data_IF_644779058598
#
_entry.id   IF_644779058598
#
_cell.length_a   1.000
_cell.length_b   1.000
_cell.length_c   1.000
_cell.angle_alpha   90.00
_cell.angle_beta   90.00
_cell.angle_gamma   90.00
#
_symmetry.space_group_name_H-M   'P 1'
#
loop_
_entity.id
_entity.type
_entity.pdbx_description
1 polymer ?
#
# COMPACT_ATOMS: atom_id res chain seq x y z
N UNK A 1 -18.78 -5.85 25.03
CA UNK A 1 -17.86 -4.76 24.26
C UNK A 1 -18.38 -5.17 22.96
N UNK A 2 -18.89 -4.43 22.05
CA UNK A 2 -19.04 -4.70 21.17
C UNK A 2 -18.00 -4.24 20.10
N UNK A 3 -17.67 -5.34 19.17
CA UNK A 3 -16.84 -5.42 18.24
C UNK A 3 -17.32 -4.60 16.95
N UNK A 4 -16.81 -3.22 16.64
CA UNK A 4 -17.49 -2.95 16.02
C UNK A 4 -16.27 -3.45 14.17
N UNK A 5 -17.00 -5.06 13.87
CA UNK A 5 -16.31 -5.48 12.80
C UNK A 5 -16.69 -4.32 11.64
N UNK A 6 -15.55 -3.45 11.01
CA UNK A 6 -16.14 -2.96 9.30
C UNK A 6 -15.77 -4.09 8.63
N UNK A 7 -16.81 -4.31 8.07
CA UNK A 7 -16.41 -5.43 7.16
C UNK A 7 -16.36 -4.21 5.80
N UNK A 8 -15.67 -3.44 5.97
CA UNK A 8 -14.91 -3.15 4.65
C UNK A 8 -14.02 -3.56 3.68
N UNK A 9 -14.33 -3.30 2.71
CA UNK A 9 -13.00 -3.45 1.68
C UNK A 9 -12.24 -2.37 1.31
N UNK A 10 -10.83 -2.23 1.97
CA UNK A 10 -10.57 -0.25 2.33
C UNK A 10 -9.09 -0.83 1.38
N UNK A 11 -9.29 0.26 0.27
CA UNK A 11 -8.01 0.53 -0.35
C UNK A 11 -7.59 2.05 -0.02
N UNK A 12 -6.44 2.26 0.45
CA UNK A 12 -5.63 3.44 0.83
C UNK A 12 -4.43 3.81 0.00
N UNK A 13 -4.06 4.81 -1.19
CA UNK A 13 -3.24 5.13 -1.80
C UNK A 13 -2.24 6.57 -1.59
N UNK A 14 -1.32 6.58 -0.55
CA UNK A 14 -0.47 7.98 -0.38
C UNK A 14 0.43 8.00 -0.36
N UNK A 15 1.61 9.20 -0.66
CA UNK A 15 2.96 9.21 -0.76
C UNK A 15 2.71 9.53 1.09
N UNK A 16 3.57 8.47 1.85
CA UNK A 16 3.57 8.52 3.12
C UNK A 16 4.76 9.57 3.85
N UNK A 17 5.74 10.09 2.87
CA UNK A 17 6.68 10.92 2.74
C UNK A 17 7.55 10.16 4.55
N UNK A 18 7.59 8.51 4.42
CA UNK A 18 7.94 7.64 5.58
C UNK A 18 8.52 6.32 4.17
N UNK A 19 10.02 5.94 4.36
CA UNK A 19 10.67 5.19 3.46
C UNK A 19 10.32 3.83 4.34
N UNK A 20 9.44 2.78 3.47
CA UNK A 20 8.94 1.49 3.84
C UNK A 20 10.36 0.45 3.76
N UNK A 21 11.26 0.77 2.95
CA UNK A 21 12.61 0.11 3.38
C UNK A 21 13.37 0.35 4.76
N UNK A 22 13.43 1.70 5.09
CA UNK A 22 14.40 1.56 6.47
C UNK A 22 13.67 0.97 7.50
N UNK A 23 15.28 0.67 7.64
CA UNK A 23 15.45 -0.32 8.62
C UNK A 23 15.57 0.06 10.19
N UNK A 24 14.91 1.73 10.01
CA UNK A 24 14.94 2.46 11.72
C UNK A 24 13.75 2.07 12.44
N UNK A 25 13.67 2.26 13.55
CA UNK A 25 12.51 2.09 14.54
C UNK A 25 11.11 2.78 13.60
N UNK A 26 11.21 3.81 13.05
CA UNK A 26 10.34 5.14 12.30
C UNK A 26 8.86 3.92 11.36
N UNK A 27 9.23 2.86 10.82
CA UNK A 27 8.84 2.34 10.15
C UNK A 27 7.97 1.35 11.11
N UNK A 28 8.67 0.94 12.31
CA UNK A 28 7.64 -0.08 13.11
C UNK A 28 6.29 0.80 13.78
N UNK A 29 5.94 1.93 14.11
CA UNK A 29 4.75 2.82 14.21
C UNK A 29 3.56 2.27 13.27
N UNK A 30 3.95 2.78 12.14
CA UNK A 30 3.07 2.72 10.84
C UNK A 30 2.48 1.90 10.80
N UNK A 31 3.46 0.31 10.78
CA UNK A 31 3.27 -0.66 10.23
C UNK A 31 2.51 -1.52 12.06
N UNK A 32 2.74 -1.33 12.90
CA UNK A 32 1.71 -1.87 13.73
C UNK A 32 0.53 -1.26 13.75
N UNK A 33 0.05 0.49 13.35
CA UNK A 33 -1.25 1.52 12.90
C UNK A 33 -1.97 0.51 12.16
N UNK A 34 -1.20 -0.04 10.89
CA UNK A 34 -2.07 -0.62 9.89
C UNK A 34 -2.62 -2.21 10.10
N UNK A 35 -1.46 -2.60 10.48
CA UNK A 35 -2.01 -3.56 11.13
C UNK A 35 -3.06 -4.01 12.65
N UNK A 36 -3.25 -3.19 13.11
CA UNK A 36 -4.11 -3.11 14.08
C UNK A 36 -5.66 -2.48 13.56
N UNK A 37 -5.73 -2.12 11.93
CA UNK A 37 -7.18 -2.45 11.68
C UNK A 37 -7.07 -3.27 10.62
N UNK A 38 -6.48 -4.11 10.59
CA UNK A 38 -6.02 -5.15 9.44
C UNK A 38 -5.86 -4.64 7.95
N UNK A 39 -5.04 -3.82 7.96
CA UNK A 39 -4.30 -3.12 6.95
C UNK A 39 -3.08 -3.37 6.57
N UNK A 40 -2.39 -3.69 5.48
CA UNK A 40 -1.25 -4.07 4.66
C UNK A 40 -1.12 -3.23 3.52
N UNK A 41 0.12 -3.10 3.74
CA UNK A 41 0.82 -2.16 2.56
C UNK A 41 1.68 -3.41 1.57
N UNK A 42 1.55 -2.83 0.06
CA UNK A 42 1.38 -3.60 -0.49
C UNK A 42 2.74 -3.72 -1.98
N UNK A 43 3.42 -2.23 -1.91
CA UNK A 43 4.48 -1.97 -2.39
C UNK A 43 5.60 -2.34 -1.95
N UNK A 44 6.46 -3.10 -1.89
CA UNK A 44 7.95 -3.40 -1.71
C UNK A 44 8.82 -3.29 -2.78
N UNK A 45 9.17 -2.49 -3.71
CA UNK A 45 9.30 -1.54 -5.05
C UNK A 45 10.15 -0.58 -4.61
N UNK A 46 11.23 0.34 -5.74
CA UNK A 46 11.05 1.61 -5.49
C UNK A 46 10.14 2.74 -6.51
N UNK A 47 9.11 3.62 -5.54
CA UNK A 47 8.46 4.43 -5.56
C UNK A 47 9.15 5.74 -6.45
N UNK A 48 10.04 6.52 -5.72
CA UNK A 48 10.82 7.46 -6.10
C UNK A 48 12.32 7.26 -6.45
N UNK A 49 12.50 7.55 -7.37
CA UNK A 49 14.56 7.57 -7.87
C UNK A 49 14.82 9.09 -7.49
N UNK A 50 16.22 8.91 -6.34
CA UNK A 50 16.94 9.36 -6.58
C UNK A 50 17.68 10.37 -7.13
N UNK A 51 17.02 11.48 -8.01
CA UNK A 51 17.87 12.04 -9.48
C UNK A 51 19.11 12.46 -8.81
N UNK A 52 19.84 12.51 -7.72
CA UNK A 52 21.42 13.30 -7.65
C UNK A 52 22.72 12.33 -6.88
N UNK A 53 21.66 11.18 -6.40
CA UNK A 53 23.44 10.57 -5.69
C UNK A 53 23.57 9.31 -6.11
N UNK A 54 23.08 8.62 -6.62
CA UNK A 54 23.38 6.82 -7.09
C UNK A 54 22.78 6.20 -6.02
N UNK A 55 22.27 6.20 -5.09
CA UNK A 55 21.89 5.36 -4.18
C UNK A 55 20.57 4.94 -4.36
N UNK A 56 20.19 3.69 -4.59
CA UNK A 56 18.76 3.11 -4.44
C UNK A 56 17.67 4.21 -3.99
N UNK A 57 17.04 4.57 -4.78
CA UNK A 57 15.53 5.41 -4.60
C UNK A 57 14.43 5.06 -3.52
N UNK A 58 13.80 5.68 -3.25
CA UNK A 58 12.96 5.65 -1.76
C UNK A 58 11.81 4.71 -1.97
N UNK A 59 11.11 4.17 -1.18
CA UNK A 59 9.78 3.44 -1.07
C UNK A 59 9.02 3.92 -0.31
N UNK A 60 8.56 5.64 -0.27
CA UNK A 60 7.71 6.58 0.19
C UNK A 60 5.89 6.56 -0.13
N UNK A 61 5.81 6.03 -1.29
CA UNK A 61 4.73 5.69 -1.64
C UNK A 61 4.35 4.29 -1.49
N UNK A 62 2.87 4.16 -1.19
CA UNK A 62 2.26 2.80 -0.85
C UNK A 62 0.96 3.18 -1.07
N UNK A 63 -0.03 1.51 -1.52
CA UNK A 63 -1.52 0.97 -1.30
C UNK A 63 -1.15 0.54 -0.08
N UNK A 64 -1.86 0.81 0.79
CA UNK A 64 -2.49 0.07 2.19
C UNK A 64 -3.54 -0.20 2.19
N UNK A 65 -4.11 -1.89 2.29
CA UNK A 65 -5.23 -2.12 1.86
C UNK A 65 -5.71 -3.66 2.74
N UNK A 66 -6.92 -3.76 2.88
CA UNK A 66 -7.66 -4.53 4.05
C UNK A 66 -7.65 -6.06 3.73
N UNK A 67 -7.60 -5.93 1.95
CA UNK A 67 -7.83 -7.17 0.65
C UNK A 67 -6.62 -8.00 1.09
N UNK A 68 -7.19 -9.51 1.26
CA UNK A 68 -6.30 -11.18 1.31
C UNK A 68 -5.16 -10.66 0.56
N UNK A 69 -4.59 -11.39 0.50
CA UNK A 69 -2.96 -11.05 -0.42
C UNK A 69 -3.35 -11.55 -1.89
N UNK A 70 -4.12 -12.85 -1.68
CA UNK A 70 -4.54 -13.68 -2.99
C UNK A 70 -5.60 -12.70 -3.68
N UNK A 71 -6.06 -11.68 -3.58
CA UNK A 71 -7.11 -11.16 -4.11
C UNK A 71 -6.22 -9.70 -4.88
N UNK A 72 -4.74 -9.48 -4.84
CA UNK A 72 -4.77 -8.00 -5.53
C UNK A 72 -3.43 -8.63 -6.09
N UNK A 73 -2.19 -7.94 -7.28
CA UNK A 73 -1.26 -7.78 -6.86
C UNK A 73 -1.10 -6.22 -7.09
N UNK A 74 0.53 -6.03 -7.34
CA UNK A 74 0.94 -4.60 -7.20
C UNK A 74 2.32 -5.11 -8.44
N UNK A 75 2.91 -3.87 -8.80
CA UNK A 75 3.56 -3.70 -9.57
C UNK A 75 4.14 -2.15 -9.38
N UNK A 76 5.18 -1.57 -9.14
CA UNK A 76 6.11 -0.19 -9.90
C UNK A 76 6.11 -0.14 -11.23
N UNK A 77 5.73 0.46 -12.24
CA UNK A 77 6.02 0.81 -13.33
C UNK A 77 6.93 2.14 -13.69
N UNK A 78 7.92 1.51 -14.19
CA UNK A 78 9.17 3.00 -14.55
C UNK A 78 8.80 3.54 -15.76
N UNK A 79 8.63 4.73 -16.06
CA UNK A 79 7.97 5.42 -16.74
C UNK A 79 9.23 6.56 -17.21
N UNK A 80 9.99 7.20 -17.11
CA UNK A 80 10.80 7.85 -16.88
C UNK A 80 10.04 9.23 -16.72
N UNK A 81 8.90 9.62 -16.47
CA UNK A 81 8.55 10.94 -17.01
C UNK A 81 8.07 11.65 -15.57
N UNK A 82 8.22 11.55 -14.77
CA UNK A 82 8.45 11.79 -13.28
C UNK A 82 9.82 11.10 -12.40
N UNK A 83 9.55 11.70 -11.16
CA UNK A 83 10.96 11.45 -10.29
C UNK A 83 10.45 10.58 -9.36
N UNK A 84 9.16 10.13 -9.17
CA UNK A 84 7.99 9.14 -8.69
C UNK A 84 7.49 7.93 -9.84
N UNK A 85 7.42 6.94 -9.86
CA UNK A 85 7.21 5.63 -10.47
C UNK A 85 5.82 5.19 -9.91
N UNK A 86 5.00 5.50 -11.15
CA UNK A 86 3.56 4.85 -10.80
C UNK A 86 3.08 3.57 -10.26
N UNK A 87 2.50 3.44 -9.60
CA UNK A 87 2.15 1.94 -8.79
C UNK A 87 0.55 1.64 -9.77
N UNK A 88 1.01 0.42 -9.85
CA UNK A 88 -0.30 -0.70 -10.88
C UNK A 88 -0.71 -1.19 -9.76
N UNK A 89 -1.85 -1.00 -8.95
CA UNK A 89 -2.51 -2.18 -7.57
C UNK A 89 -3.79 -2.50 -8.68
N UNK A 90 -4.17 -3.65 -8.26
CA UNK A 90 -5.00 -4.66 -9.06
C UNK A 90 -5.94 -5.48 -7.82
N UNK A 91 -7.19 -5.32 -7.45
CA UNK A 91 -7.34 -6.40 -6.98
C UNK A 91 -8.97 -6.87 -7.80
N UNK A 92 -9.13 -7.82 -6.90
CA UNK A 92 -10.58 -8.77 -6.88
C UNK A 92 -11.94 -8.59 -6.25
N UNK A 93 -12.70 -7.38 -6.76
CA UNK A 93 -13.78 -7.37 -6.00
C UNK A 93 -14.91 -8.13 -6.25
N UNK A 94 -15.50 -9.04 -5.39
CA UNK A 94 -16.86 -9.42 -5.47
C UNK A 94 -18.43 -8.14 -5.81
N UNK A 95 -18.64 -8.83 -6.16
CA UNK A 95 -20.08 -7.79 -6.43
C UNK A 95 -20.71 -8.43 -5.39
N UNK A 96 -21.88 -7.41 -4.51
CA UNK A 96 -22.64 -7.51 -3.47
C UNK A 96 -23.78 -7.82 -4.57
N UNK A 97 -24.01 -8.99 -4.54
CA UNK A 97 -25.14 -9.23 -5.59
C UNK A 97 -26.76 -9.01 -4.72
N UNK A 98 -27.22 -7.91 -4.55
CA UNK A 98 -28.22 -7.78 -3.81
C UNK A 98 -29.58 -9.02 -4.51
N UNK A 99 -29.33 -10.06 -3.82
CA UNK A 99 -30.37 -10.74 -3.45
C UNK A 99 -31.59 -10.55 -2.32
N UNK A 100 -32.22 -9.49 -2.81
CA UNK A 100 -33.18 -9.45 -1.21
C UNK A 100 -34.15 -10.74 -1.35
N UNK A 101 -34.06 -11.76 0.11
CA UNK A 101 -35.06 -12.53 0.30
C UNK A 101 -36.02 -12.47 0.33
#
# INVERSE_FOLDING_TARGET
LYEVSVSSNIIIAVDFNIDFLSTTNNLSEPINLFSSFGLQPTVFDVTRHNLGTGVSGTFIDNVVTSFHQDRWTTSVQHTGVSDYNPILFKVNVELLTTEEP
#
